data_IF_841714423746
#
_entry.id   IF_841714423746
#
_cell.length_a   1.000
_cell.length_b   1.000
_cell.length_c   1.000
_cell.angle_alpha   90.00
_cell.angle_beta   90.00
_cell.angle_gamma   90.00
#
_symmetry.space_group_name_H-M   'P 1'
#
loop_
_entity.id
_entity.type
_entity.pdbx_description
1 polymer ?
#
# COMPACT_ATOMS: atom_id res chain seq x y z
N UNK A 1 -6.39 11.53 25.54
CA UNK A 1 -5.16 12.10 26.26
C UNK A 1 -4.84 10.86 27.58
N UNK A 2 -4.20 9.83 26.42
CA UNK A 2 -3.01 8.96 27.46
C UNK A 2 -2.14 9.49 28.80
N UNK A 3 -2.14 9.17 30.03
CA UNK A 3 -1.13 9.82 30.44
C UNK A 3 -0.48 8.69 30.97
N UNK A 4 0.81 8.77 30.10
CA UNK A 4 2.67 8.44 30.84
C UNK A 4 3.22 9.20 30.74
N UNK A 5 3.75 9.21 31.51
CA UNK A 5 4.73 10.28 32.56
C UNK A 5 6.07 10.40 32.46
N UNK A 6 6.30 9.02 31.46
CA UNK A 6 7.74 9.38 31.07
C UNK A 6 8.24 7.94 29.78
N UNK A 7 8.50 8.03 28.53
CA UNK A 7 9.33 6.88 27.71
C UNK A 7 10.75 7.27 28.11
N UNK A 8 11.52 5.92 28.29
CA UNK A 8 12.80 5.62 28.44
C UNK A 8 13.48 4.96 27.48
N UNK A 9 14.67 4.93 27.57
CA UNK A 9 15.85 3.75 26.39
C UNK A 9 16.15 2.98 26.99
N UNK A 10 16.90 1.94 26.12
CA UNK A 10 17.48 0.75 26.45
C UNK A 10 18.71 1.44 27.87
N UNK A 11 18.42 2.34 27.90
CA UNK A 11 19.59 2.91 29.46
C UNK A 11 19.01 3.36 29.81
N UNK A 12 17.97 3.64 30.13
CA UNK A 12 16.68 4.33 30.85
C UNK A 12 16.86 5.52 31.45
N UNK A 13 17.19 6.24 29.98
CA UNK A 13 17.42 7.88 30.15
C UNK A 13 15.99 8.55 29.31
N UNK A 14 15.76 9.45 30.13
CA UNK A 14 14.00 9.99 29.56
C UNK A 14 14.33 10.52 28.51
N UNK A 15 13.59 9.92 27.75
CA UNK A 15 13.70 10.53 26.07
C UNK A 15 12.43 11.28 25.80
N UNK A 16 12.53 12.56 25.14
CA UNK A 16 11.08 13.23 25.11
C UNK A 16 10.07 12.50 23.92
N UNK A 17 8.99 12.89 23.90
CA UNK A 17 7.84 11.75 23.24
C UNK A 17 8.70 12.22 21.51
N UNK A 18 8.97 13.20 21.00
CA UNK A 18 10.08 13.22 19.85
C UNK A 18 10.77 12.41 19.23
N UNK A 19 11.51 12.33 20.34
CA UNK A 19 12.80 11.03 19.95
C UNK A 19 12.33 9.67 20.57
N UNK A 20 11.03 9.49 21.05
CA UNK A 20 10.45 8.11 21.37
C UNK A 20 9.95 7.81 19.85
N UNK A 21 9.54 8.56 19.38
CA UNK A 21 8.72 8.81 17.67
C UNK A 21 10.08 8.45 17.11
N UNK A 22 11.08 9.36 16.89
CA UNK A 22 12.09 9.01 16.18
C UNK A 22 12.56 7.46 16.42
N UNK A 23 12.47 7.24 17.57
CA UNK A 23 12.96 5.69 17.84
C UNK A 23 12.20 4.57 17.29
N UNK A 24 11.14 4.50 16.73
CA UNK A 24 9.77 4.13 16.50
C UNK A 24 10.16 4.33 15.05
N UNK A 25 9.85 5.57 14.80
CA UNK A 25 10.17 5.66 13.40
C UNK A 25 11.13 4.86 12.75
N UNK A 26 12.96 5.03 13.27
CA UNK A 26 13.83 4.10 12.84
C UNK A 26 13.75 2.83 13.59
N UNK A 27 13.15 2.31 14.25
CA UNK A 27 12.62 0.78 13.90
C UNK A 27 11.89 0.31 12.96
N UNK A 28 10.61 1.42 12.63
CA UNK A 28 9.48 1.21 11.80
C UNK A 28 10.30 0.74 10.50
N UNK A 29 11.24 2.28 10.06
CA UNK A 29 11.95 2.00 8.67
C UNK A 29 13.33 0.88 8.93
N UNK A 30 14.11 0.06 9.70
CA UNK A 30 14.52 -0.88 9.70
C UNK A 30 13.35 -1.91 8.87
N UNK A 31 12.29 -2.47 9.45
CA UNK A 31 11.58 -3.46 9.19
C UNK A 31 10.86 -3.11 7.88
N UNK A 32 10.27 -2.00 7.60
CA UNK A 32 9.54 -1.74 6.62
C UNK A 32 10.75 -1.62 5.48
N UNK A 33 11.51 -1.02 5.48
CA UNK A 33 12.91 -1.16 4.26
C UNK A 33 14.11 -2.97 3.96
N UNK A 34 13.51 -3.81 4.69
CA UNK A 34 13.41 -5.15 4.40
C UNK A 34 12.89 -6.19 3.33
N UNK A 35 11.89 -5.26 3.21
CA UNK A 35 10.68 -5.58 1.62
C UNK A 35 10.84 -6.76 1.25
N UNK A 36 11.20 -7.67 1.76
CA UNK A 36 11.56 -9.38 1.63
C UNK A 36 10.23 -10.16 2.24
N UNK A 37 8.72 -9.44 3.08
CA UNK A 37 7.60 -10.03 3.13
C UNK A 37 6.83 -9.32 1.83
N UNK A 38 7.13 -8.78 1.30
CA UNK A 38 6.06 -8.88 -0.04
C UNK A 38 6.30 -9.39 -1.23
N UNK A 39 5.19 -9.32 -2.16
CA UNK A 39 5.23 -9.70 -3.32
C UNK A 39 5.91 -9.79 -3.60
N UNK A 40 6.77 -10.17 -5.31
CA UNK A 40 7.61 -9.69 -5.91
C UNK A 40 7.30 -8.73 -6.97
N UNK A 41 6.09 -8.39 -7.11
CA UNK A 41 5.44 -7.21 -8.04
C UNK A 41 5.48 -6.46 -7.08
N UNK A 42 4.78 -6.62 -5.95
CA UNK A 42 5.05 -5.05 -4.92
C UNK A 42 6.19 -4.70 -4.69
N UNK A 43 7.61 -5.59 -4.24
CA UNK A 43 8.84 -5.43 -4.37
C UNK A 43 9.53 -4.44 -5.35
N UNK A 44 8.94 -5.04 -6.77
CA UNK A 44 9.68 -3.87 -7.47
C UNK A 44 8.64 -2.66 -7.47
N UNK A 45 7.78 -2.39 -7.53
CA UNK A 45 6.68 -1.06 -7.37
C UNK A 45 7.05 -0.81 -6.75
N UNK A 46 7.21 -1.01 -5.08
CA UNK A 46 8.09 -0.26 -4.21
C UNK A 46 9.35 0.45 -4.55
N UNK A 47 10.32 -0.35 -5.43
CA UNK A 47 11.64 -0.01 -5.70
C UNK A 47 11.91 1.28 -6.63
N UNK A 48 10.76 1.17 -7.75
CA UNK A 48 10.58 1.79 -8.75
C UNK A 48 9.90 3.18 -8.37
N UNK A 49 9.00 3.14 -7.71
CA UNK A 49 8.42 3.93 -6.62
C UNK A 49 9.14 4.95 -5.80
N UNK A 50 10.15 4.30 -4.96
CA UNK A 50 11.36 5.02 -4.30
C UNK A 50 12.03 5.84 -5.10
N UNK A 51 12.36 5.64 -5.91
CA UNK A 51 13.55 6.05 -6.81
C UNK A 51 12.48 7.34 -7.82
N UNK A 52 11.87 7.00 -8.63
CA UNK A 52 10.84 7.47 -9.54
C UNK A 52 9.56 7.88 -10.00
N UNK A 53 8.78 7.23 -8.15
CA UNK A 53 7.38 7.42 -8.05
C UNK A 53 6.41 7.08 -9.27
N UNK A 54 5.66 7.70 -9.91
CA UNK A 54 5.28 7.47 -11.22
C UNK A 54 5.62 7.74 -12.48
N UNK A 55 6.88 8.74 -12.71
CA UNK A 55 7.40 9.06 -13.78
C UNK A 55 8.43 7.65 -14.46
N UNK A 56 8.47 8.13 -15.60
CA UNK A 56 8.49 6.67 -16.93
C UNK A 56 9.94 6.48 -16.50
N UNK A 57 10.45 5.76 -16.55
CA UNK A 57 12.20 5.13 -16.38
C UNK A 57 12.42 4.43 -17.76
N UNK A 58 13.95 4.33 -17.87
CA UNK A 58 14.54 3.58 -19.05
C UNK A 58 14.18 1.75 -18.76
N UNK A 59 13.49 1.76 -19.68
CA UNK A 59 13.56 0.02 -19.69
C UNK A 59 14.68 -1.07 -19.18
N UNK A 60 15.67 -0.86 -19.30
CA UNK A 60 16.76 -1.76 -19.40
C UNK A 60 17.25 -1.54 -17.82
N UNK A 61 17.27 0.03 -17.13
CA UNK A 61 17.43 -0.29 -15.50
C UNK A 61 16.08 -1.08 -14.69
N UNK A 62 14.91 -0.64 -14.96
CA UNK A 62 13.52 -1.95 -15.11
C UNK A 62 13.88 -3.31 -14.93
N UNK A 63 14.26 -3.78 -16.31
CA UNK A 63 14.94 -4.79 -16.21
C UNK A 63 15.97 -5.83 -16.19
N UNK A 64 16.74 -5.17 -15.69
CA UNK A 64 17.72 -5.51 -14.46
C UNK A 64 16.89 -5.74 -12.95
N UNK A 65 16.35 -4.58 -12.55
CA UNK A 65 15.77 -4.36 -11.40
C UNK A 65 14.51 -5.67 -10.86
N UNK A 66 14.09 -6.00 -12.07
CA UNK A 66 13.27 -6.70 -11.87
C UNK A 66 13.14 -8.59 -12.16
N UNK A 67 14.39 -8.16 -12.80
CA UNK A 67 15.52 -9.74 -12.94
C UNK A 67 16.18 -9.98 -11.51
N UNK A 68 16.59 -9.42 -10.63
CA UNK A 68 16.86 -9.18 -9.46
C UNK A 68 16.11 -9.72 -8.36
N UNK A 69 14.82 -9.68 -8.70
CA UNK A 69 13.60 -9.86 -7.64
C UNK A 69 13.14 -11.24 -8.31
N UNK A 70 13.53 -11.70 -9.13
CA UNK A 70 13.26 -13.11 -9.83
C UNK A 70 11.66 -12.82 -10.52
N UNK A 71 11.41 -11.98 -11.24
CA UNK A 71 10.24 -11.30 -12.00
C UNK A 71 10.70 -11.09 -13.10
N UNK A 72 9.44 -10.15 -14.29
CA UNK A 72 9.85 -9.57 -15.41
C UNK A 72 8.80 -7.86 -15.87
N UNK A 73 9.34 -7.26 -16.73
CA UNK A 73 8.44 -6.15 -17.02
C UNK A 73 7.29 -6.90 -17.75
N UNK A 74 7.19 -7.77 -18.07
CA UNK A 74 6.31 -8.10 -18.89
C UNK A 74 5.15 -9.32 -17.56
N UNK A 75 5.42 -9.67 -16.82
CA UNK A 75 5.01 -9.83 -15.78
C UNK A 75 4.19 -9.01 -14.47
N UNK A 76 4.78 -7.40 -14.94
CA UNK A 76 4.05 -5.93 -13.93
C UNK A 76 3.37 -5.75 -15.20
N UNK A 77 3.47 -5.77 -16.09
CA UNK A 77 2.95 -5.50 -17.34
C UNK A 77 1.13 -6.27 -17.39
N UNK A 78 1.09 -7.56 -17.21
CA UNK A 78 0.28 -8.80 -17.30
C UNK A 78 -0.55 -8.39 -15.92
N UNK A 79 0.42 -8.07 -15.03
CA UNK A 79 -0.82 -7.43 -13.64
C UNK A 79 -1.20 -6.53 -13.67
N UNK A 80 -1.52 -5.34 -14.53
CA UNK A 80 -1.42 -4.12 -14.70
C UNK A 80 -1.12 -2.83 -13.54
N UNK A 81 0.32 -3.45 -13.13
CA UNK A 81 1.08 -2.32 -12.12
C UNK A 81 1.71 -1.86 -13.17
N UNK A 82 2.31 -2.02 -14.11
CA UNK A 82 3.59 -1.13 -15.17
C UNK A 82 2.69 -0.92 -16.56
N UNK A 83 3.35 0.10 -17.01
CA UNK A 83 3.15 0.24 -18.91
C UNK A 83 4.34 0.35 -19.38
N UNK A 84 4.91 -0.66 -19.99
CA UNK A 84 6.05 -0.76 -21.17
C UNK A 84 5.89 -0.19 -22.37
N UNK A 85 6.68 1.11 -22.73
CA UNK A 85 6.32 1.56 -24.37
C UNK A 85 7.27 2.42 -24.44
N UNK A 86 7.75 2.59 -26.23
CA UNK A 86 8.97 3.17 -26.43
C UNK A 86 10.53 3.42 -26.17
N UNK A 87 10.45 2.14 -25.51
CA UNK A 87 11.50 2.16 -24.21
C UNK A 87 12.01 2.24 -23.03
N UNK A 88 10.40 2.91 -22.62
CA UNK A 88 10.16 3.35 -21.06
C UNK A 88 9.30 2.20 -20.77
N UNK A 89 9.63 2.12 -18.86
CA UNK A 89 8.68 1.58 -18.03
C UNK A 89 8.32 2.54 -17.22
N UNK A 90 6.95 2.70 -16.82
CA UNK A 90 6.19 3.79 -15.42
C UNK A 90 5.41 3.12 -14.97
N UNK A 91 4.96 2.98 -13.71
CA UNK A 91 3.54 2.20 -12.85
C UNK A 91 2.80 2.81 -13.18
N UNK A 92 1.57 2.13 -13.44
CA UNK A 92 -0.07 2.69 -14.10
C UNK A 92 -0.05 3.28 -12.30
N UNK A 93 -0.72 4.80 -13.06
CA UNK A 93 -1.55 5.33 -11.57
C UNK A 93 -2.38 4.55 -11.11
N UNK A 94 -2.93 5.62 -9.58
CA UNK A 94 -3.73 5.05 -8.97
C UNK A 94 -5.02 5.15 -9.63
N UNK A 95 -5.56 6.35 -10.01
CA UNK A 95 -6.87 6.39 -11.02
C UNK A 95 -6.93 5.42 -11.93
N UNK A 96 -6.08 4.53 -12.77
CA UNK A 96 -6.07 3.79 -14.09
C UNK A 96 -6.14 2.47 -13.33
N UNK A 97 -5.43 2.17 -12.53
CA UNK A 97 -5.82 0.85 -11.41
C UNK A 97 -7.48 0.70 -11.00
N UNK A 98 -7.48 1.36 -10.21
CA UNK A 98 -9.14 2.31 -10.04
C UNK A 98 -10.11 1.77 -11.15
N UNK A 99 -9.96 2.84 -12.28
CA UNK A 99 -11.31 2.50 -13.07
C UNK A 99 -11.02 1.29 -13.74
N UNK A 100 -9.94 0.68 -13.58
CA UNK A 100 -10.10 -0.79 -14.52
C UNK A 100 -10.64 -1.87 -13.45
N UNK A 101 -10.53 -1.70 -12.07
CA UNK A 101 -10.95 -2.31 -11.20
C UNK A 101 -12.46 -1.98 -11.32
N UNK A 102 -13.18 -0.66 -11.07
CA UNK A 102 -14.51 -0.12 -11.20
C UNK A 102 -15.28 -0.72 -12.56
N UNK A 103 -14.40 -0.95 -13.41
CA UNK A 103 -15.24 -1.46 -14.59
C UNK A 103 -15.39 -2.54 -14.85
N UNK A 104 -14.53 -3.46 -13.89
CA UNK A 104 -14.82 -4.84 -14.25
C UNK A 104 -15.91 -5.57 -13.02
N UNK A 105 -15.43 -4.56 -11.65
CA UNK A 105 -16.08 -4.88 -10.63
C UNK A 105 -15.31 -6.03 -9.79
N UNK A 106 -14.18 -6.31 -9.86
CA UNK A 106 -13.49 -7.45 -9.72
C UNK A 106 -12.00 -7.54 -9.82
N UNK A 107 -11.35 -8.31 -8.90
CA UNK A 107 -9.90 -8.66 -9.27
C UNK A 107 -9.62 -9.94 -9.47
N UNK A 108 -8.58 -10.27 -9.92
CA UNK A 108 -8.08 -11.59 -10.32
C UNK A 108 -7.32 -11.72 -9.23
N UNK A 109 -6.98 -13.45 -9.03
CA UNK A 109 -6.64 -14.29 -7.80
C UNK A 109 -5.23 -13.31 -7.66
N UNK A 110 -4.09 -13.37 -8.80
CA UNK A 110 -2.68 -12.77 -8.64
C UNK A 110 -2.80 -11.32 -8.23
N UNK A 111 -3.97 -10.53 -8.99
CA UNK A 111 -4.37 -9.16 -8.43
C UNK A 111 -4.17 -8.94 -6.75
N UNK A 112 -5.37 -10.26 -6.40
CA UNK A 112 -5.39 -10.29 -4.61
C UNK A 112 -4.23 -10.31 -4.11
N UNK A 113 -3.34 -11.34 -4.74
CA UNK A 113 -1.93 -11.11 -4.11
C UNK A 113 -1.13 -9.71 -3.77
N UNK A 114 -1.56 -9.72 -4.38
CA UNK A 114 -1.05 -8.14 -4.89
C UNK A 114 -0.42 -7.10 -4.22
N UNK A 115 0.14 -6.34 -2.60
CA UNK A 115 -0.16 -5.53 -2.21
C UNK A 115 -0.06 -4.48 -2.29
N UNK A 116 0.38 -4.25 -3.84
CA UNK A 116 0.72 -2.78 -4.53
C UNK A 116 -0.79 -2.61 -5.07
N UNK A 117 -1.74 -3.36 -5.78
CA UNK A 117 -2.76 -3.05 -6.50
C UNK A 117 -3.72 -3.09 -5.16
N UNK A 118 -3.70 -3.34 -3.94
CA UNK A 118 -4.73 -3.15 -2.78
C UNK A 118 -4.52 -2.20 -2.52
N UNK A 119 -3.06 -1.75 -2.14
CA UNK A 119 -2.75 -0.36 -1.26
C UNK A 119 -3.14 1.12 -2.15
N UNK A 120 -3.52 0.62 -3.54
CA UNK A 120 -3.42 1.92 -4.60
C UNK A 120 -4.92 1.72 -4.63
N UNK A 121 -5.89 1.04 -4.76
CA UNK A 121 -7.21 0.81 -4.76
C UNK A 121 -8.13 1.49 -3.62
N UNK A 122 -6.99 1.11 -2.11
CA UNK A 122 -7.67 1.72 -0.97
C UNK A 122 -7.51 2.79 -0.74
N UNK A 123 -6.26 4.16 -1.25
CA UNK A 123 -6.19 4.71 -1.37
C UNK A 123 -7.10 5.83 -2.43
N UNK A 124 -7.51 5.19 -3.49
CA UNK A 124 -7.98 6.04 -4.64
C UNK A 124 -9.69 6.08 -4.50
N UNK A 125 -10.06 4.40 -3.53
CA UNK A 125 -11.17 4.86 -3.28
C UNK A 125 -11.68 5.95 -2.15
N UNK A 126 -10.71 5.90 -1.01
CA UNK A 126 -10.82 6.51 0.28
C UNK A 126 -11.31 8.29 -0.28
N UNK A 127 -10.14 8.67 -1.42
CA UNK A 127 -10.40 9.72 -2.08
C UNK A 127 -11.48 10.18 -3.26
N UNK A 128 -11.76 9.48 -3.64
CA UNK A 128 -12.82 9.69 -4.52
C UNK A 128 -14.18 8.86 -4.29
N UNK A 129 -14.30 8.01 -3.42
CA UNK A 129 -15.67 7.03 -3.06
C UNK A 129 -16.20 7.18 -1.79
N UNK A 130 -14.98 7.26 -1.20
CA UNK A 130 -15.35 6.98 0.23
C UNK A 130 -14.60 5.74 0.95
N UNK A 131 -15.03 5.88 2.15
CA UNK A 131 -14.98 5.03 3.35
C UNK A 131 -15.73 3.92 3.08
N UNK A 132 -16.91 3.72 2.34
CA UNK A 132 -17.84 2.66 2.26
C UNK A 132 -17.42 1.57 0.84
N UNK A 133 -16.93 2.24 -0.11
CA UNK A 133 -15.79 1.63 -1.11
C UNK A 133 -15.03 1.28 -0.44
N UNK A 134 -13.91 2.04 -0.14
CA UNK A 134 -12.63 1.37 0.50
C UNK A 134 -13.22 -0.09 1.51
N UNK A 135 -14.11 0.30 2.47
CA UNK A 135 -14.43 -1.14 2.99
C UNK A 135 -14.63 -2.39 2.05
N UNK A 136 -15.37 -1.89 1.44
CA UNK A 136 -16.33 -2.64 -0.07
C UNK A 136 -14.69 -3.99 -0.53
N UNK A 137 -13.54 -2.89 -1.41
CA UNK A 137 -12.18 -3.33 -1.63
C UNK A 137 -11.49 -4.23 -0.52
N UNK A 138 -11.77 -3.54 0.94
CA UNK A 138 -10.77 -4.41 1.18
C UNK A 138 -11.35 -5.62 1.82
N UNK A 139 -12.63 -6.09 1.69
CA UNK A 139 -12.98 -7.34 1.63
C UNK A 139 -12.72 -8.10 0.45
N UNK A 140 -12.05 -7.85 -0.55
CA UNK A 140 -11.88 -8.65 -1.52
C UNK A 140 -10.22 -9.16 -0.98
N UNK A 141 -9.29 -8.84 -0.04
CA UNK A 141 -8.49 -9.35 0.28
C UNK A 141 -8.19 -10.44 1.39
N UNK A 142 -7.59 -11.15 1.83
CA UNK A 142 -7.29 -11.97 2.96
C UNK A 142 -6.94 -10.90 4.41
N UNK A 143 -6.98 -11.53 5.30
CA UNK A 143 -6.58 -11.04 7.02
C UNK A 143 -5.09 -10.79 6.29
N UNK A 144 -4.21 -12.07 6.13
CA UNK A 144 -2.68 -11.99 6.06
C UNK A 144 -2.39 -10.45 4.90
N UNK A 145 -3.53 -10.44 3.79
CA UNK A 145 -3.11 -10.10 2.60
C UNK A 145 -3.27 -8.07 2.84
N UNK A 146 -4.17 -7.78 3.48
CA UNK A 146 -4.97 -6.88 4.28
C UNK A 146 -3.74 -6.47 5.40
N UNK A 147 -2.88 -6.87 6.15
CA UNK A 147 -2.01 -6.43 6.88
C UNK A 147 -0.77 -6.01 6.47
N UNK A 148 -0.59 -6.80 5.32
CA UNK A 148 0.50 -6.55 4.32
C UNK A 148 0.43 -4.83 3.56
N UNK A 149 -1.19 -4.91 3.34
CA UNK A 149 -1.28 -3.66 2.29
C UNK A 149 -1.23 -2.67 3.60
N UNK A 150 -1.51 -2.74 4.91
CA UNK A 150 -1.64 -1.73 5.83
C UNK A 150 0.45 -1.35 6.21
N UNK A 151 0.80 -1.99 6.13
CA UNK A 151 2.42 -1.86 6.45
C UNK A 151 2.77 -1.51 4.92
N UNK A 152 2.51 -1.66 3.90
CA UNK A 152 2.86 -1.18 2.66
C UNK A 152 2.45 0.54 2.53
N UNK A 153 1.26 0.68 3.34
CA UNK A 153 0.98 2.13 3.04
C UNK A 153 1.62 2.88 4.16
N UNK A 154 2.01 2.14 4.97
CA UNK A 154 2.83 3.20 6.17
C UNK A 154 4.51 3.07 5.24
N UNK A 155 4.67 2.34 4.91
CA UNK A 155 6.48 2.43 3.87
C UNK A 155 6.25 3.48 2.65
N UNK A 156 5.11 3.23 1.83
CA UNK A 156 5.05 4.31 0.94
C UNK A 156 4.76 5.68 1.57
N UNK A 157 4.26 6.04 2.23
CA UNK A 157 3.84 7.29 3.13
C UNK A 157 5.49 8.03 3.66
N UNK A 158 6.32 6.65 4.24
CA UNK A 158 7.71 7.60 4.41
C UNK A 158 8.32 7.82 3.31
N UNK A 159 8.06 6.74 2.26
CA UNK A 159 9.06 7.00 1.42
C UNK A 159 8.56 8.90 0.77
N UNK A 160 7.78 8.38 0.56
CA UNK A 160 6.87 9.88 -0.05
C UNK A 160 7.58 10.78 1.18
N UNK A 161 7.42 11.04 2.25
CA UNK A 161 7.53 11.90 3.10
C UNK A 161 8.91 12.51 3.30
N UNK A 162 10.09 11.58 3.07
CA UNK A 162 11.44 11.52 2.61
C UNK A 162 11.84 12.11 1.54
N UNK A 163 11.02 11.83 0.21
CA UNK A 163 11.40 12.59 -0.74
C UNK A 163 10.72 14.18 -0.98
N UNK A 164 10.11 14.43 0.13
CA UNK A 164 8.86 15.80 -0.01
C UNK A 164 8.26 15.66 -1.22
N UNK A 165 7.59 14.25 -1.87
CA UNK A 165 6.23 14.29 -2.43
C UNK A 165 5.26 14.71 -1.34
N UNK A 166 4.77 15.94 -0.99
CA UNK A 166 3.36 16.01 -0.29
C UNK A 166 2.06 15.43 -0.46
N UNK A 167 2.00 15.20 -1.65
CA UNK A 167 0.52 14.62 -2.58
C UNK A 167 0.96 13.05 -2.26
N UNK A 168 1.45 12.23 -2.29
CA UNK A 168 1.80 11.05 -1.95
C UNK A 168 1.57 11.33 -0.91
N UNK A 169 2.28 11.54 -0.03
CA UNK A 169 2.65 11.62 1.50
C UNK A 169 0.92 11.39 1.55
N UNK A 170 0.37 12.77 1.49
CA UNK A 170 -0.94 13.01 2.11
C UNK A 170 -2.03 11.68 1.54
N UNK A 171 -1.97 11.03 0.57
CA UNK A 171 -2.79 10.06 -0.29
C UNK A 171 -2.42 8.72 0.93
N UNK A 172 -1.47 8.49 1.04
CA UNK A 172 -1.10 6.99 2.04
C UNK A 172 -1.21 7.49 3.39
N UNK A 173 -1.09 8.53 3.83
CA UNK A 173 -1.70 8.55 5.20
C UNK A 173 -2.72 9.15 5.58
N UNK A 174 -3.86 9.31 4.83
CA UNK A 174 -4.94 8.51 4.95
C UNK A 174 -5.37 7.51 4.69
N UNK A 175 -4.70 6.46 4.12
CA UNK A 175 -4.80 5.09 4.34
C UNK A 175 -4.41 4.76 5.61
N UNK A 176 -3.25 5.10 6.07
CA UNK A 176 -3.39 4.73 7.34
C UNK A 176 -4.31 5.15 8.81
N UNK A 177 -4.21 6.53 8.72
CA UNK A 177 -5.01 7.42 9.39
C UNK A 177 -6.94 6.44 9.57
N UNK A 178 -7.03 5.97 8.45
CA UNK A 178 -9.16 5.56 8.60
C UNK A 178 -8.60 4.08 8.09
N UNK A 179 -7.85 3.28 8.63
CA UNK A 179 -7.72 1.72 8.58
C UNK A 179 -8.63 1.39 9.03
N UNK A 180 -8.46 1.45 11.08
CA UNK A 180 -9.46 0.98 11.58
C UNK A 180 -11.06 1.01 10.90
N UNK A 181 -11.21 2.74 10.55
CA UNK A 181 -12.88 2.84 10.05
C UNK A 181 -12.53 1.79 9.01
N UNK A 182 -12.38 1.55 7.70
CA UNK A 182 -12.11 0.53 6.77
C UNK A 182 -12.63 -0.44 7.12
N UNK A 183 -11.70 -1.06 8.74
CA UNK A 183 -12.03 -2.49 8.74
C UNK A 183 -13.17 -2.72 9.93
N UNK A 184 -13.55 -1.65 10.79
CA UNK A 184 -15.20 -1.38 11.14
C UNK A 184 -16.19 -1.37 10.29
N UNK A 185 -16.24 -0.73 9.12
CA UNK A 185 -16.87 -0.66 8.15
C UNK A 185 -17.43 -2.03 7.49
N UNK A 186 -15.88 -2.85 6.86
CA UNK A 186 -15.85 -3.88 6.37
C UNK A 186 -16.78 -4.95 7.11
N UNK A 187 -16.23 -4.70 8.52
CA UNK A 187 -17.26 -5.83 9.14
C UNK A 187 -18.73 -5.39 9.41
N UNK A 188 -19.12 -4.58 9.75
CA UNK A 188 -20.63 -4.18 9.75
C UNK A 188 -21.89 -4.59 8.40
N UNK A 189 -20.65 -4.03 7.07
CA UNK A 189 -21.29 -4.27 6.01
C UNK A 189 -21.41 -5.64 5.34
N UNK A 190 -20.30 -6.50 6.07
CA UNK A 190 -20.42 -7.94 5.73
C UNK A 190 -21.43 -8.79 6.98
N UNK A 191 -21.58 -8.37 7.62
CA UNK A 191 -22.55 -9.31 8.55
C UNK A 191 -24.22 -8.80 8.30
N UNK A 192 -24.11 -8.22 7.19
CA UNK A 192 -25.83 -7.48 6.48
C UNK A 192 -25.81 -8.23 5.15
N UNK A 193 -24.72 -8.71 4.60
CA UNK A 193 -24.75 -9.38 3.29
C UNK A 193 -24.80 -10.85 3.64
N UNK A 194 -24.65 -11.71 4.77
CA UNK A 194 -24.60 -12.46 5.29
C UNK A 194 -25.75 -13.12 5.69
N UNK A 195 -26.45 -11.88 6.22
CA UNK A 195 -28.23 -12.05 6.84
C UNK A 195 -28.75 -12.08 5.41
N UNK A 196 -28.61 -11.82 4.54
CA UNK A 196 -29.61 -11.81 3.09
C UNK A 196 -29.70 -12.95 2.44
N UNK A 197 -28.43 -13.75 2.71
CA UNK A 197 -27.99 -14.87 1.94
C UNK A 197 -28.63 -16.20 2.49
N UNK A 198 -29.25 -16.15 4.12
CA UNK A 198 -30.03 -17.04 5.23
C UNK A 198 -31.43 -17.01 5.08
N UNK A 199 -32.28 -16.14 3.68
CA UNK A 199 -33.47 -15.54 3.93
C UNK A 199 -33.94 -15.80 2.19
N UNK A 200 -33.22 -16.65 1.59
CA UNK A 200 -33.37 -17.10 0.34
C UNK A 200 -32.98 -18.48 0.24
#
# INVERSE_FOLDING_TARGET
YSRYAKIVDQQNRPVTVRAALQLINARLDAYLNDGSSYDKATQCCVEIYKQHAFDPVVYGDIDVLTRAKNTSVDALVALGVAHSARGQVALVKREDIYAAYKANNALTIEQKSCAWIGCQLLAQALAQDGIVDAARIYRMFSLDDAATIHELAYQLYHNADLKNWTKEAHVFNVVVAEWEQIQQRAATDGGTDMGRKLIE
#
